data_IF_891218541106
#
_entry.id   IF_891218541106
#
_cell.length_a   1.000
_cell.length_b   1.000
_cell.length_c   1.000
_cell.angle_alpha   90.00
_cell.angle_beta   90.00
_cell.angle_gamma   90.00
#
_symmetry.space_group_name_H-M   'P 1'
#
loop_
_entity.id
_entity.type
_entity.pdbx_description
1 polymer ?
#
# COMPACT_ATOMS: atom_id res chain seq x y z
N UNK A 1 4.59 36.05 18.00
CA UNK A 1 4.04 36.16 16.99
C UNK A 1 4.57 35.69 15.86
N UNK A 2 5.77 34.87 15.83
CA UNK A 2 6.52 33.89 15.03
C UNK A 2 6.14 32.09 15.06
N UNK A 3 5.15 31.59 16.22
CA UNK A 3 4.31 30.91 15.81
C UNK A 3 3.00 30.34 15.42
N UNK A 4 2.67 31.56 14.95
CA UNK A 4 1.36 31.75 13.94
C UNK A 4 1.56 30.83 12.55
N UNK A 5 2.78 31.47 11.92
CA UNK A 5 3.18 31.74 10.26
C UNK A 5 3.62 29.67 10.29
N UNK A 6 3.91 29.36 10.90
CA UNK A 6 4.54 27.94 10.83
C UNK A 6 3.07 26.93 10.48
N UNK A 7 2.28 27.12 11.64
CA UNK A 7 1.32 26.57 11.48
C UNK A 7 -0.16 26.57 10.46
N UNK A 8 -0.01 28.22 9.75
CA UNK A 8 -1.32 28.16 8.37
C UNK A 8 -0.60 27.64 7.21
N UNK A 9 0.80 27.52 6.96
CA UNK A 9 1.51 26.89 6.09
C UNK A 9 1.27 25.25 6.29
N UNK A 10 1.27 24.32 7.03
CA UNK A 10 1.14 23.47 7.36
C UNK A 10 -0.23 22.83 6.71
N UNK A 11 -1.31 23.66 7.18
CA UNK A 11 -2.72 23.37 7.27
C UNK A 11 -3.15 23.85 6.02
N UNK A 12 -2.87 24.51 4.80
CA UNK A 12 -3.44 24.99 3.25
C UNK A 12 -2.88 23.25 2.85
N UNK A 13 -1.69 22.84 2.51
CA UNK A 13 -0.70 21.81 2.03
C UNK A 13 -2.03 20.57 2.62
N UNK A 14 -1.93 20.07 3.85
CA UNK A 14 -2.55 19.46 4.03
C UNK A 14 -4.26 19.12 3.50
N UNK A 15 -5.01 20.15 3.37
CA UNK A 15 -6.23 20.50 2.97
C UNK A 15 -6.45 20.04 1.20
N UNK A 16 -5.11 20.05 0.42
CA UNK A 16 -5.13 19.50 -1.10
C UNK A 16 -4.80 18.00 -0.77
N UNK A 17 -4.09 17.66 0.17
CA UNK A 17 -4.06 16.32 -0.58
C UNK A 17 -5.05 15.24 0.04
N UNK A 18 -6.23 15.44 0.91
CA UNK A 18 -7.23 14.77 0.04
C UNK A 18 -8.20 14.56 -1.12
N UNK A 19 -7.94 15.66 -2.09
CA UNK A 19 -8.39 15.66 -3.32
C UNK A 19 -6.87 14.70 -4.13
N UNK A 20 -6.61 14.26 -3.65
CA UNK A 20 -5.14 13.09 -4.53
C UNK A 20 -5.48 11.83 -4.45
N UNK A 21 -5.48 11.62 -3.41
CA UNK A 21 -5.73 10.07 -2.48
C UNK A 21 -6.73 10.17 -1.77
N UNK A 22 -7.36 9.05 -1.81
CA UNK A 22 -8.39 8.33 -0.41
C UNK A 22 -7.76 7.34 0.29
N UNK A 23 -7.29 7.42 1.18
CA UNK A 23 -5.86 6.66 2.04
C UNK A 23 -6.87 5.14 2.59
N UNK A 24 -8.46 5.67 3.01
CA UNK A 24 -9.23 4.69 3.59
C UNK A 24 -9.64 3.71 2.33
N UNK A 25 -9.83 3.85 0.85
CA UNK A 25 -9.96 3.59 -0.20
C UNK A 25 -8.61 2.49 -0.67
N UNK A 26 -7.40 2.90 -0.51
CA UNK A 26 -5.95 2.19 0.10
C UNK A 26 -5.85 1.84 0.93
N UNK A 27 -6.27 1.41 1.71
CA UNK A 27 -7.03 0.29 3.25
C UNK A 27 -7.87 -0.33 2.72
N UNK A 28 -8.88 -0.32 1.79
CA UNK A 28 -9.48 -1.45 1.28
C UNK A 28 -9.37 -2.21 0.21
N UNK A 29 -8.20 -1.77 -0.91
CA UNK A 29 -7.90 -2.24 -2.16
C UNK A 29 -6.33 -3.07 -1.27
N UNK A 30 -6.04 -2.66 -0.34
CA UNK A 30 -5.00 -3.68 -0.07
C UNK A 30 -5.51 -5.31 0.67
N UNK A 31 -6.32 -4.52 1.55
CA UNK A 31 -7.01 -5.89 2.14
C UNK A 31 -7.41 -6.85 1.69
N UNK A 32 -7.81 -6.49 -0.19
CA UNK A 32 -8.12 -7.45 -0.39
C UNK A 32 -7.60 -8.69 -1.69
N UNK A 33 -6.18 -7.63 -1.20
CA UNK A 33 -5.36 -8.70 -2.27
C UNK A 33 -5.34 -9.89 -1.25
N UNK A 34 -5.09 -10.34 -0.58
CA UNK A 34 -4.81 -11.88 0.27
C UNK A 34 -6.04 -12.96 -0.57
N UNK A 35 -7.55 -12.07 -0.52
CA UNK A 35 -8.35 -12.98 -1.02
C UNK A 35 -8.12 -13.12 -2.58
N UNK A 36 -7.62 -11.93 -3.13
CA UNK A 36 -7.46 -11.89 -5.00
C UNK A 36 -6.55 -12.82 -5.26
N UNK A 37 -5.66 -12.84 -4.39
CA UNK A 37 -4.09 -13.92 -4.50
C UNK A 37 -5.44 -15.45 -4.63
N UNK A 38 -5.42 -15.43 -3.36
CA UNK A 38 -6.16 -16.76 -3.19
C UNK A 38 -6.64 -17.66 -4.22
N UNK A 39 -8.03 -16.63 -4.58
CA UNK A 39 -8.83 -16.93 -5.67
C UNK A 39 -7.69 -17.15 -7.00
N UNK A 40 -6.96 -16.53 -7.55
CA UNK A 40 -6.15 -16.91 -8.75
C UNK A 40 -5.77 -18.44 -8.16
N UNK A 41 -4.76 -18.55 -7.37
CA UNK A 41 -3.99 -19.68 -6.86
C UNK A 41 -5.56 -21.14 -7.08
N UNK A 42 -6.44 -20.82 -6.77
CA UNK A 42 -7.51 -21.74 -7.01
C UNK A 42 -8.20 -21.97 -8.03
N UNK A 43 -7.54 -20.88 -9.10
CA UNK A 43 -8.26 -21.51 -10.50
C UNK A 43 -9.42 -20.37 -11.08
N UNK A 44 -9.68 -19.76 -9.94
CA UNK A 44 -11.49 -18.96 -9.78
C UNK A 44 -11.54 -17.38 -10.79
N UNK A 45 -10.25 -17.22 -10.50
CA UNK A 45 -9.70 -16.17 -11.15
C UNK A 45 -9.53 -16.05 -12.65
N UNK A 46 -10.26 -15.23 -13.24
CA UNK A 46 -9.30 -14.99 -14.66
C UNK A 46 -8.58 -13.49 -14.50
N UNK A 47 -8.10 -13.19 -13.98
CA UNK A 47 -7.24 -12.10 -13.99
C UNK A 47 -5.67 -12.47 -14.47
N UNK A 48 -5.20 -12.20 -15.93
CA UNK A 48 -3.78 -12.67 -16.15
C UNK A 48 -3.38 -11.69 -15.22
N UNK A 49 -2.28 -12.39 -14.10
CA UNK A 49 -1.62 -11.38 -12.74
C UNK A 49 -0.15 -12.31 -13.23
N UNK A 50 0.45 -10.23 -14.11
CA UNK A 50 1.69 -11.10 -14.43
C UNK A 50 2.80 -10.43 -13.26
N UNK A 51 3.95 -11.43 -12.39
CA UNK A 51 4.30 -11.10 -11.54
C UNK A 51 5.49 -9.97 -11.92
N UNK A 52 6.16 -9.48 -13.13
CA UNK A 52 6.82 -8.64 -13.32
C UNK A 52 5.77 -7.35 -13.33
N UNK A 53 4.69 -7.36 -12.95
CA UNK A 53 3.43 -5.92 -13.36
C UNK A 53 3.14 -5.65 -11.48
N UNK A 54 2.56 -6.83 -11.21
CA UNK A 54 2.53 -6.41 -9.53
C UNK A 54 3.25 -6.64 -8.35
N UNK A 55 4.49 -7.00 -9.02
CA UNK A 55 5.95 -6.93 -7.97
C UNK A 55 6.56 -5.22 -7.98
N UNK A 56 6.16 -4.24 -9.14
CA UNK A 56 6.17 -3.21 -9.21
C UNK A 56 5.54 -2.20 -8.78
N UNK A 57 5.81 -2.01 -7.08
CA UNK A 57 5.37 -1.13 -6.14
C UNK A 57 4.74 0.28 -6.63
N UNK A 58 5.53 0.83 -7.37
CA UNK A 58 4.77 2.31 -8.10
C UNK A 58 3.80 1.92 -9.44
N UNK A 59 3.22 0.99 -9.63
CA UNK A 59 2.40 0.80 -10.75
C UNK A 59 0.71 0.79 -10.07
N UNK A 60 0.64 0.62 -8.96
CA UNK A 60 -0.94 0.33 -8.28
C UNK A 60 -1.05 2.25 -7.65
N UNK A 61 -1.80 2.27 -7.46
CA UNK A 61 -2.82 3.28 -7.58
C UNK A 61 -1.88 4.33 -6.64
N UNK A 62 -2.00 3.08 -5.01
CA UNK A 62 -1.03 4.03 -3.94
C UNK A 62 0.41 3.87 -4.03
N UNK A 63 1.39 3.42 -4.79
CA UNK A 63 1.91 3.56 -5.36
C UNK A 63 2.35 4.71 -6.28
N UNK A 64 1.85 5.12 -7.19
CA UNK A 64 2.12 6.34 -7.99
C UNK A 64 1.65 7.37 -6.96
N UNK A 65 1.14 7.17 -6.12
CA UNK A 65 0.63 8.35 -5.03
C UNK A 65 2.04 8.78 -4.20
N UNK A 66 2.26 7.52 -3.69
CA UNK A 66 3.73 7.16 -2.88
C UNK A 66 4.86 7.69 -3.49
N UNK A 67 5.21 7.48 -4.87
CA UNK A 67 5.99 8.00 -5.80
C UNK A 67 5.85 9.44 -5.93
N UNK A 68 4.76 10.46 -5.86
CA UNK A 68 4.39 11.71 -6.11
C UNK A 68 4.32 12.18 -5.02
N UNK A 69 2.91 12.71 -5.14
CA UNK A 69 2.37 13.67 -3.91
C UNK A 69 2.60 13.31 -2.53
N UNK A 70 2.51 11.94 -2.28
CA UNK A 70 2.88 11.16 -1.26
C UNK A 70 4.11 11.74 -0.79
N UNK A 71 4.87 11.53 -1.51
CA UNK A 71 6.36 12.09 -1.13
C UNK A 71 6.55 13.39 -0.98
N UNK A 72 6.22 14.02 -1.71
CA UNK A 72 6.31 15.86 -1.59
C UNK A 72 5.55 16.22 -0.37
N UNK A 73 4.68 15.64 0.29
CA UNK A 73 3.71 16.28 1.43
C UNK A 73 3.69 15.49 2.68
N UNK A 74 4.53 14.19 2.61
CA UNK A 74 4.42 13.46 3.76
C UNK A 74 6.06 12.61 3.85
N UNK A 75 7.23 12.99 3.05
CA UNK A 75 8.49 12.59 3.06
C UNK A 75 9.14 12.87 4.39
N UNK A 76 8.89 13.80 5.36
CA UNK A 76 10.03 13.38 6.46
C UNK A 76 8.70 12.68 7.55
N UNK A 77 7.99 12.30 7.18
CA UNK A 77 6.71 11.57 8.47
C UNK A 77 7.44 10.29 8.49
N UNK A 78 7.65 9.67 9.87
CA UNK A 78 7.92 8.46 9.73
C UNK A 78 6.77 7.67 9.48
N UNK A 79 5.62 7.44 9.54
CA UNK A 79 5.02 6.24 8.97
C UNK A 79 4.33 6.32 7.73
N UNK A 80 4.86 7.49 6.81
CA UNK A 80 5.14 7.58 5.30
C UNK A 80 6.41 6.55 5.29
N UNK A 81 7.54 6.89 5.60
CA UNK A 81 8.90 6.38 5.20
C UNK A 81 8.51 4.98 5.68
N UNK A 82 8.06 4.27 6.43
CA UNK A 82 7.58 3.12 7.09
C UNK A 82 6.80 2.33 6.17
N UNK A 83 5.84 2.89 5.75
CA UNK A 83 4.51 2.97 4.11
C UNK A 83 5.02 2.75 3.19
N UNK A 84 6.19 3.45 2.52
CA UNK A 84 7.27 3.23 1.38
C UNK A 84 7.57 1.75 1.45
N UNK A 85 8.69 1.54 2.34
CA UNK A 85 9.02 0.43 2.46
C UNK A 85 8.28 -0.71 2.61
N UNK A 86 6.60 -0.84 3.53
CA UNK A 86 6.27 -1.95 3.77
C UNK A 86 5.65 -2.38 2.31
N UNK A 87 5.17 -1.29 1.61
CA UNK A 87 4.28 -1.58 0.13
C UNK A 87 5.59 -1.91 -0.73
N UNK A 88 6.42 -1.72 -0.46
CA UNK A 88 7.24 -2.32 -1.77
C UNK A 88 7.61 -3.87 -1.11
N UNK A 89 7.94 -4.13 -0.21
CA UNK A 89 7.78 -5.43 0.32
C UNK A 89 6.60 -6.39 0.15
N UNK A 90 5.68 -5.58 0.32
CA UNK A 90 4.07 -6.01 -0.20
C UNK A 90 4.12 -6.41 -1.40
N UNK A 91 4.40 -5.76 -3.00
CA UNK A 91 4.25 -6.16 -3.72
C UNK A 91 5.14 -7.28 -4.45
N UNK A 92 6.69 -6.96 -3.73
CA UNK A 92 7.27 -8.17 -4.07
C UNK A 92 6.74 -9.59 -3.74
N UNK A 93 6.27 -9.73 -2.20
CA UNK A 93 5.43 -10.96 -2.07
C UNK A 93 4.68 -11.50 -2.83
N UNK A 94 3.89 -10.55 -3.22
CA UNK A 94 2.34 -10.85 -3.95
C UNK A 94 3.15 -11.43 -5.58
N UNK A 95 4.31 -10.87 -6.02
CA UNK A 95 4.86 -11.50 -7.29
C UNK A 95 5.94 -12.64 -6.70
N UNK A 96 5.91 -12.97 -5.87
CA UNK A 96 6.37 -14.50 -5.00
C UNK A 96 5.37 -15.47 -5.15
N UNK A 97 4.10 -14.92 -4.47
CA UNK A 97 2.90 -15.94 -5.10
C UNK A 97 2.52 -15.97 -6.25
N UNK A 98 2.55 -15.32 -6.82
CA UNK A 98 2.00 -15.47 -8.37
C UNK A 98 3.20 -16.47 -8.89
N UNK A 99 4.55 -15.91 -8.94
CA UNK A 99 5.60 -16.93 -9.78
C UNK A 99 6.05 -18.51 -8.92
N UNK A 100 6.15 -18.22 -7.65
CA UNK A 100 5.65 -19.94 -7.12
C UNK A 100 4.25 -20.58 -7.83
N UNK A 101 3.13 -20.11 -7.97
CA UNK A 101 1.82 -20.76 -8.67
C UNK A 101 2.30 -20.97 -10.46
N UNK A 102 2.96 -20.42 -11.35
CA UNK A 102 2.90 -20.25 -12.80
C UNK A 102 3.90 -21.16 -12.90
N UNK A 103 5.19 -21.85 -11.58
CA UNK A 103 6.08 -22.31 -11.60
C UNK A 103 6.03 -23.56 -11.55
N UNK A 104 4.23 -23.95 -10.66
CA UNK A 104 3.80 -25.04 -10.82
C UNK A 104 3.66 -25.70 -9.01
N UNK A 105 4.25 -24.63 -8.58
CA UNK A 105 4.72 -24.84 -6.86
C UNK A 105 3.67 -24.43 -5.97
N UNK A 106 2.46 -24.69 -6.08
CA UNK A 106 1.16 -24.67 -6.15
C UNK A 106 1.44 -24.77 -4.01
N UNK A 107 2.04 -25.32 -3.23
CA UNK A 107 2.19 -25.60 -1.97
C UNK A 107 3.14 -24.13 -1.30
N UNK A 108 3.82 -23.96 -1.79
CA UNK A 108 4.80 -23.46 -1.72
C UNK A 108 4.29 -22.08 -2.39
N UNK A 109 3.27 -21.53 -2.56
CA UNK A 109 2.26 -20.34 -3.16
C UNK A 109 1.26 -20.27 -1.98
N UNK A 110 1.17 -21.60 -1.49
CA UNK A 110 0.06 -21.49 -0.65
C UNK A 110 0.88 -20.72 1.09
N UNK A 111 2.02 -21.57 1.12
CA UNK A 111 3.24 -20.71 2.00
C UNK A 111 3.09 -19.26 2.35
N UNK A 112 3.69 -19.08 1.15
CA UNK A 112 3.68 -17.50 1.07
C UNK A 112 2.66 -16.81 1.16
N UNK A 113 1.42 -17.18 0.73
CA UNK A 113 0.22 -16.35 0.97
C UNK A 113 -0.40 -16.60 2.32
N UNK A 114 0.06 -17.14 2.64
CA UNK A 114 -0.66 -17.48 4.37
C UNK A 114 0.61 -17.12 5.32
N UNK A 115 1.43 -17.40 4.88
CA UNK A 115 2.67 -16.89 6.00
C UNK A 115 3.16 -15.43 5.35
N UNK A 116 3.98 -15.36 4.88
CA UNK A 116 4.93 -13.86 4.57
C UNK A 116 4.28 -12.63 3.72
N UNK A 117 3.46 -13.05 2.78
CA UNK A 117 2.79 -12.33 2.19
C UNK A 117 1.46 -11.86 3.42
N UNK A 118 0.93 -12.68 4.25
CA UNK A 118 -0.28 -11.98 4.96
C UNK A 118 0.35 -11.15 5.79
N UNK A 119 1.64 -11.39 6.30
CA UNK A 119 2.32 -10.51 7.18
C UNK A 119 2.28 -9.42 7.12
N UNK A 120 3.13 -9.33 5.64
CA UNK A 120 3.72 -7.95 4.91
C UNK A 120 2.01 -7.25 4.43
N UNK A 121 0.94 -8.10 4.13
CA UNK A 121 -0.40 -7.75 4.01
C UNK A 121 -0.77 -6.44 5.59
N UNK A 122 -0.58 -7.30 6.69
CA UNK A 122 -0.66 -6.71 7.68
C UNK A 122 0.00 -5.44 7.92
N UNK A 123 1.13 -5.44 7.94
CA UNK A 123 2.01 -4.39 8.28
C UNK A 123 1.81 -3.63 7.25
N UNK A 124 1.16 -3.52 5.72
CA UNK A 124 1.15 -2.05 4.94
C UNK A 124 -0.19 -1.45 5.39
N UNK A 125 -1.26 -2.21 5.52
CA UNK A 125 -2.45 -2.00 6.07
C UNK A 125 -2.53 -1.33 7.36
N UNK A 126 -1.79 -1.44 8.26
CA UNK A 126 -1.18 -0.97 9.57
C UNK A 126 -1.00 0.44 9.49
N UNK A 127 0.10 0.31 8.28
CA UNK A 127 1.24 2.36 8.61
C UNK A 127 0.15 2.88 7.41
N UNK A 128 -0.99 2.18 6.61
CA UNK A 128 -2.11 3.04 5.87
C UNK A 128 -2.69 3.81 6.51
N UNK A 129 -3.59 2.95 7.99
CA UNK A 129 -5.01 2.79 8.59
C UNK A 129 -4.40 4.16 9.53
N UNK A 130 -2.38 4.07 10.41
CA UNK A 130 -1.66 4.69 11.13
C UNK A 130 -2.02 6.49 10.57
N UNK A 131 -1.57 6.34 8.78
CA UNK A 131 -1.27 7.51 8.41
C UNK A 131 -2.72 8.64 7.61
N UNK A 132 -3.33 7.70 7.35
CA UNK A 132 -5.07 7.88 7.56
C UNK A 132 -5.65 8.77 8.84
N UNK A 133 -5.21 8.07 9.86
CA UNK A 133 -5.88 8.91 11.11
C UNK A 133 -5.03 10.06 11.43
N UNK A 134 -3.36 9.99 11.01
CA UNK A 134 -3.01 11.35 10.76
C UNK A 134 -3.15 12.73 9.86
N UNK A 135 -4.09 12.35 8.67
CA UNK A 135 -4.41 13.30 7.91
C UNK A 135 -5.80 13.55 8.50
N UNK A 136 -6.72 12.52 8.95
CA UNK A 136 -8.22 13.19 9.56
C UNK A 136 -8.08 13.82 10.74
N UNK A 137 -7.23 13.97 11.86
CA UNK A 137 -6.87 14.69 12.65
C UNK A 137 -6.65 15.76 12.47
N UNK A 138 -5.38 15.66 11.20
CA UNK A 138 -5.07 17.46 10.67
C UNK A 138 -6.56 18.27 10.01
N UNK A 139 -7.53 17.71 10.04
CA UNK A 139 -8.82 18.14 9.23
C UNK A 139 -9.69 19.15 10.18
N UNK A 140 -9.51 18.78 11.48
CA UNK A 140 -9.85 18.83 12.60
C UNK A 140 -9.43 20.49 13.02
#
# INVERSE_FOLDING_TARGET
MFEKFISALGMKQQAEITQVINLYDAVLAHSAWKRRLFLYLEGQSKEDLQPAKIGVDYLCVLGKWIHSDGKAHFGDQPEFVELVEEHAKFHAHAASVVEAHQAGETDRAMDILTGSFDEQSRRTVKCLTKLNAIVEAGKK
#
